data_IF_164756865644
#
_entry.id   IF_164756865644
#
_cell.length_a   1.000
_cell.length_b   1.000
_cell.length_c   1.000
_cell.angle_alpha   90.00
_cell.angle_beta   90.00
_cell.angle_gamma   90.00
#
_symmetry.space_group_name_H-M   'P 1'
#
loop_
_entity.id
_entity.type
_entity.pdbx_description
1 polymer ?
#
# COMPACT_ATOMS: atom_id res chain seq x y z
N UNK A 1 -12.02 -26.96 -36.35
CA UNK A 1 -12.41 -26.36 -35.48
C UNK A 1 -12.45 -24.56 -35.00
N UNK A 2 -13.29 -24.14 -35.05
CA UNK A 2 -13.37 -22.57 -34.48
C UNK A 2 -12.76 -22.59 -32.94
N UNK A 3 -11.85 -21.67 -33.05
CA UNK A 3 -11.33 -21.87 -31.32
C UNK A 3 -12.74 -21.35 -30.11
N UNK A 4 -13.03 -22.28 -29.30
CA UNK A 4 -14.10 -21.81 -27.94
C UNK A 4 -12.88 -21.48 -26.81
N UNK A 5 -12.89 -20.47 -26.71
CA UNK A 5 -12.28 -19.87 -25.52
C UNK A 5 -13.23 -20.11 -24.19
N UNK A 6 -12.60 -20.66 -23.07
CA UNK A 6 -13.15 -20.68 -21.66
C UNK A 6 -12.47 -19.45 -20.93
N UNK A 7 -13.85 -18.98 -20.00
CA UNK A 7 -13.56 -17.84 -19.45
C UNK A 7 -13.06 -18.63 -18.13
N UNK A 8 -11.97 -18.26 -17.57
CA UNK A 8 -11.50 -18.15 -16.32
C UNK A 8 -11.94 -17.92 -14.83
N UNK A 9 -13.60 -17.68 -15.09
CA UNK A 9 -14.11 -17.19 -13.85
C UNK A 9 -14.79 -18.08 -12.60
N UNK A 10 -14.25 -17.54 -11.50
CA UNK A 10 -13.86 -18.20 -10.34
C UNK A 10 -15.39 -17.78 -9.45
N UNK A 11 -15.96 -19.10 -8.68
CA UNK A 11 -16.97 -18.87 -7.47
C UNK A 11 -16.85 -18.35 -6.09
N UNK A 12 -15.47 -18.81 -6.13
CA UNK A 12 -14.73 -17.55 -5.31
C UNK A 12 -14.18 -16.05 -5.59
N UNK A 13 -14.36 -15.18 -4.60
CA UNK A 13 -14.13 -13.84 -5.36
C UNK A 13 -13.23 -13.00 -3.99
N UNK A 14 -12.27 -12.48 -4.26
CA UNK A 14 -11.83 -11.26 -3.05
C UNK A 14 -12.38 -10.19 -2.44
N UNK A 15 -12.78 -9.89 -1.13
CA UNK A 15 -13.32 -9.65 -0.55
C UNK A 15 -13.68 -7.55 -0.85
N UNK A 16 -14.58 -7.24 -0.97
CA UNK A 16 -14.59 -5.77 -0.69
C UNK A 16 -14.08 -4.61 0.22
N UNK A 17 -13.14 -4.09 0.42
CA UNK A 17 -12.79 -3.02 1.66
C UNK A 17 -12.74 -1.61 0.89
N UNK A 18 -13.90 -1.01 1.20
CA UNK A 18 -13.51 0.23 1.59
C UNK A 18 -12.91 1.71 2.21
N UNK A 19 -11.82 2.15 1.48
CA UNK A 19 -11.44 3.09 2.72
C UNK A 19 -11.79 4.28 2.22
N UNK A 20 -11.18 5.24 3.33
CA UNK A 20 -12.11 6.74 3.10
C UNK A 20 -13.37 6.85 3.54
N UNK A 21 -14.13 8.15 3.52
CA UNK A 21 -15.38 7.99 3.85
C UNK A 21 -16.33 9.51 2.94
N UNK A 22 -17.74 9.65 2.86
CA UNK A 22 -18.15 10.51 1.87
C UNK A 22 -17.93 9.97 0.33
N UNK A 23 -18.03 11.39 -0.41
CA UNK A 23 -18.03 10.79 -2.01
C UNK A 23 -16.68 10.51 -2.58
N UNK A 24 -15.81 10.37 -1.62
CA UNK A 24 -14.29 9.90 -2.35
C UNK A 24 -13.83 8.55 -2.02
N UNK A 25 -14.88 7.87 -1.62
CA UNK A 25 -14.23 6.12 -1.31
C UNK A 25 -14.12 5.57 -2.51
N UNK A 26 -13.08 4.75 -1.89
CA UNK A 26 -11.91 3.74 -2.92
C UNK A 26 -12.37 2.40 -2.21
N UNK A 27 -12.72 1.91 -3.44
CA UNK A 27 -12.88 0.22 -3.30
C UNK A 27 -12.00 -0.71 -3.35
N UNK A 28 -11.13 -1.36 -2.66
CA UNK A 28 -10.05 -2.50 -2.68
C UNK A 28 -10.43 -3.75 -3.11
N UNK A 29 -10.19 -5.02 -4.38
CA UNK A 29 -11.06 -5.76 -4.20
C UNK A 29 -12.12 -6.11 -5.12
N UNK A 30 -12.84 -7.32 -4.30
CA UNK A 30 -14.25 -7.63 -5.36
C UNK A 30 -14.11 -8.54 -6.88
N UNK A 31 -13.11 -8.89 -7.04
CA UNK A 31 -12.86 -9.76 -8.06
C UNK A 31 -12.62 -10.97 -8.08
N UNK A 32 -13.45 -11.66 -9.35
CA UNK A 32 -13.42 -13.24 -8.98
C UNK A 32 -12.89 -13.88 -10.37
N UNK A 33 -11.34 -12.85 -10.98
CA UNK A 33 -11.20 -13.28 -12.34
C UNK A 33 -9.85 -13.04 -11.67
N UNK A 34 -8.97 -13.72 -12.80
CA UNK A 34 -6.95 -13.08 -12.20
C UNK A 34 -7.00 -11.71 -12.74
N UNK A 35 -5.69 -11.09 -12.19
CA UNK A 35 -5.11 -9.64 -12.58
C UNK A 35 -5.79 -9.39 -13.96
N UNK A 36 -6.34 -7.96 -14.10
CA UNK A 36 -6.64 -7.76 -15.26
C UNK A 36 -6.96 -8.69 -16.50
N UNK A 37 -8.03 -10.04 -16.65
CA UNK A 37 -8.63 -10.07 -16.54
C UNK A 37 -9.94 -10.07 -17.37
N UNK A 38 -10.09 -9.06 -17.39
CA UNK A 38 -11.70 -8.17 -17.38
C UNK A 38 -12.32 -9.19 -18.84
N UNK A 39 -11.18 -9.77 -19.31
CA UNK A 39 -11.95 -10.35 -20.67
C UNK A 39 -12.92 -11.60 -20.01
N UNK A 40 -11.60 -12.06 -18.92
CA UNK A 40 -12.77 -13.21 -18.25
C UNK A 40 -14.05 -13.18 -17.64
N UNK A 41 -14.34 -12.04 -17.21
CA UNK A 41 -15.37 -11.09 -16.04
C UNK A 41 -15.46 -9.65 -16.15
N UNK A 42 -16.20 -9.10 -15.27
CA UNK A 42 -16.09 -8.26 -14.68
C UNK A 42 -15.20 -7.76 -14.00
N UNK A 43 -14.68 -7.05 -13.88
CA UNK A 43 -13.23 -6.17 -12.79
C UNK A 43 -14.15 -4.68 -12.64
N UNK A 44 -15.07 -4.98 -11.13
CA UNK A 44 -15.85 -3.45 -11.18
C UNK A 44 -14.74 -2.42 -10.14
N UNK A 45 -13.87 -2.89 -9.45
CA UNK A 45 -12.93 -2.29 -8.70
C UNK A 45 -11.49 -2.77 -9.11
N UNK A 46 -10.73 -1.75 -10.55
CA UNK A 46 -9.46 -1.83 -10.61
C UNK A 46 -8.55 -1.50 -9.99
N UNK A 47 -7.34 -2.32 -9.63
CA UNK A 47 -6.37 -1.95 -8.55
C UNK A 47 -6.05 -0.44 -8.39
N UNK A 48 -5.45 0.00 -7.92
CA UNK A 48 -5.22 1.41 -7.19
C UNK A 48 -3.93 1.97 -6.80
N UNK A 49 -3.95 2.82 -6.69
CA UNK A 49 -2.30 3.39 -6.77
C UNK A 49 -2.48 4.79 -5.75
N UNK A 50 -1.71 3.91 -4.58
CA UNK A 50 -1.44 5.19 -3.73
C UNK A 50 -0.01 6.25 -3.97
N UNK A 51 -0.12 7.45 -2.97
CA UNK A 51 0.96 8.59 -3.54
C UNK A 51 1.31 8.09 -1.96
N UNK A 52 2.89 8.04 -1.38
CA UNK A 52 3.38 8.13 -0.25
C UNK A 52 4.13 9.39 0.06
N UNK A 53 4.08 9.90 0.87
CA UNK A 53 4.48 11.01 1.46
C UNK A 53 5.14 10.49 3.14
N UNK A 54 6.04 11.14 3.62
CA UNK A 54 6.65 11.24 4.59
C UNK A 54 6.45 12.43 5.89
N UNK A 55 6.40 12.22 7.30
CA UNK A 55 6.73 13.25 8.30
C UNK A 55 7.78 13.66 8.17
N UNK A 56 8.92 13.29 7.79
CA UNK A 56 9.97 13.69 7.22
C UNK A 56 10.12 14.59 6.50
N UNK A 57 9.11 15.14 5.47
CA UNK A 57 8.77 16.11 4.32
C UNK A 57 9.86 15.73 3.26
N UNK A 58 10.24 16.91 2.44
CA UNK A 58 11.25 16.50 1.14
C UNK A 58 13.04 16.58 1.75
N UNK A 59 13.07 16.49 2.75
CA UNK A 59 14.65 16.12 2.70
C UNK A 59 14.95 14.64 2.44
N UNK A 60 16.14 14.93 2.04
CA UNK A 60 16.77 13.10 1.64
C UNK A 60 16.18 12.69 0.07
N UNK A 61 14.45 13.19 -0.46
CA UNK A 61 13.98 12.93 -1.37
C UNK A 61 14.47 13.14 -2.47
N UNK A 62 14.62 12.39 -3.78
CA UNK A 62 15.48 12.16 -5.05
C UNK A 62 14.58 13.80 -5.44
N UNK A 63 15.70 15.02 -5.95
CA UNK A 63 15.67 15.89 -6.90
C UNK A 63 14.19 16.07 -7.60
N UNK A 64 14.28 15.12 -8.49
CA UNK A 64 12.85 14.96 -9.12
C UNK A 64 11.36 14.83 -8.63
N UNK A 65 11.71 14.14 -7.56
CA UNK A 65 10.11 14.41 -6.85
C UNK A 65 10.26 16.21 -5.88
N UNK A 66 11.29 16.18 -5.27
CA UNK A 66 11.45 17.21 -4.73
C UNK A 66 10.71 18.28 -5.70
N UNK A 67 11.02 18.68 -7.08
CA UNK A 67 10.40 19.19 -7.88
C UNK A 67 8.97 19.35 -7.98
N UNK A 68 8.05 18.75 -8.08
CA UNK A 68 6.91 18.66 -7.68
C UNK A 68 6.18 18.98 -6.15
N UNK A 69 6.89 18.26 -5.25
CA UNK A 69 6.71 19.29 -4.52
C UNK A 69 6.97 20.86 -3.94
N UNK A 70 7.81 21.75 -5.18
CA UNK A 70 8.41 22.54 -4.96
C UNK A 70 7.40 24.10 -4.33
N UNK A 71 7.50 25.02 -3.17
CA UNK A 71 6.55 25.59 -2.62
C UNK A 71 5.46 25.37 -1.90
N UNK A 72 5.38 24.14 -1.47
CA UNK A 72 5.18 23.48 -0.24
C UNK A 72 6.13 23.56 0.81
N UNK A 73 5.52 24.31 1.90
CA UNK A 73 6.35 24.05 3.18
C UNK A 73 5.70 23.99 4.05
N UNK A 74 4.37 23.06 4.07
CA UNK A 74 4.11 22.40 5.30
C UNK A 74 3.80 20.58 5.00
N UNK A 75 3.39 20.23 5.23
CA UNK A 75 2.87 18.92 5.37
C UNK A 75 1.52 18.69 4.75
N UNK A 76 0.65 19.83 5.50
CA UNK A 76 -0.99 19.64 4.44
C UNK A 76 -0.35 20.18 2.70
N UNK A 77 0.38 20.93 2.92
CA UNK A 77 0.40 21.59 1.64
C UNK A 77 1.15 20.37 0.72
N UNK A 78 2.25 19.54 1.26
CA UNK A 78 2.82 18.07 0.65
C UNK A 78 1.49 17.65 0.14
N UNK A 79 0.92 17.08 1.71
CA UNK A 79 -0.13 16.40 0.97
C UNK A 79 -1.35 16.58 0.55
N UNK A 80 -1.85 18.07 0.14
CA UNK A 80 -2.28 18.49 -0.73
C UNK A 80 -1.91 18.32 -2.58
N UNK A 81 -0.95 18.74 -2.28
CA UNK A 81 0.47 18.47 -3.56
C UNK A 81 -0.18 16.95 -4.22
N UNK A 82 0.13 15.85 -3.04
CA UNK A 82 0.03 14.46 -2.96
C UNK A 82 -1.23 13.66 -3.66
N UNK A 83 -2.16 14.08 -2.93
CA UNK A 83 -3.77 13.79 -3.24
C UNK A 83 -4.12 14.98 -4.20
N UNK A 84 -3.61 15.18 -4.79
CA UNK A 84 -4.03 16.12 -6.59
C UNK A 84 -2.97 15.67 -7.73
N UNK A 85 -2.33 14.31 -7.27
CA UNK A 85 -1.06 13.91 -8.35
C UNK A 85 -2.40 13.18 -9.35
N UNK A 86 -1.87 13.52 -10.41
CA UNK A 86 -2.51 12.36 -11.64
C UNK A 86 -2.85 11.20 -11.76
N UNK A 87 -3.56 10.62 -11.18
CA UNK A 87 -3.54 9.00 -11.33
C UNK A 87 -3.94 8.49 -9.72
N UNK A 88 -3.34 9.24 -8.93
CA UNK A 88 -3.68 9.10 -7.11
C UNK A 88 -4.96 8.52 -7.01
N UNK A 89 -5.25 7.53 -6.11
CA UNK A 89 -6.50 6.78 -5.31
C UNK A 89 -6.69 7.28 -4.40
N UNK A 90 -5.38 7.12 -3.38
CA UNK A 90 -5.42 7.63 -2.12
C UNK A 90 -4.24 8.23 -1.87
N UNK A 91 -4.00 8.81 -0.23
CA UNK A 91 -2.82 9.33 0.09
C UNK A 91 -2.46 8.25 1.33
N UNK A 92 -1.10 8.08 0.90
CA UNK A 92 -0.13 7.46 1.90
C UNK A 92 0.75 8.22 2.60
N UNK A 93 0.44 8.43 4.11
CA UNK A 93 1.29 9.16 4.82
C UNK A 93 1.78 7.94 6.04
N UNK A 94 2.82 7.73 5.76
CA UNK A 94 4.31 6.99 6.23
C UNK A 94 5.48 7.76 7.37
N UNK A 95 4.73 7.22 8.96
CA UNK A 95 5.52 7.91 9.99
C UNK A 95 7.08 8.04 10.06
N UNK A 96 7.74 7.99 9.26
CA UNK A 96 9.06 7.12 8.93
C UNK A 96 9.94 7.59 10.26
N UNK A 97 9.74 9.10 10.83
CA UNK A 97 10.45 9.77 11.79
C UNK A 97 10.25 9.48 13.29
N UNK A 98 9.11 8.34 13.59
CA UNK A 98 8.90 7.73 15.14
C UNK A 98 10.01 6.51 14.93
N UNK A 99 10.95 6.06 13.98
CA UNK A 99 12.12 5.19 14.29
C UNK A 99 12.47 5.15 15.28
N UNK A 100 13.15 4.73 16.42
CA UNK A 100 13.86 4.66 17.80
C UNK A 100 15.12 4.67 17.47
N UNK A 101 15.38 4.17 15.88
CA UNK A 101 16.65 4.29 15.72
C UNK A 101 17.02 4.92 15.02
N UNK A 102 16.38 5.99 14.45
CA UNK A 102 16.20 7.03 13.30
C UNK A 102 16.23 8.43 14.27
N UNK A 103 15.30 9.53 13.92
CA UNK A 103 14.66 10.70 14.26
C UNK A 103 13.80 10.52 15.83
N UNK A 104 13.37 9.53 15.72
CA UNK A 104 12.90 8.73 17.24
C UNK A 104 11.68 9.95 17.91
N UNK A 105 10.82 10.97 16.57
CA UNK A 105 9.91 11.59 17.35
C UNK A 105 9.01 10.92 18.05
N UNK A 106 8.70 11.76 19.09
CA UNK A 106 7.04 11.31 19.49
C UNK A 106 6.17 10.94 19.02
N UNK A 107 5.57 10.28 19.74
CA UNK A 107 3.84 9.66 19.31
C UNK A 107 3.07 11.20 19.45
N UNK A 108 3.36 12.25 20.06
CA UNK A 108 2.58 13.37 19.81
C UNK A 108 2.99 14.27 18.64
N UNK A 109 4.15 14.57 18.36
CA UNK A 109 4.92 15.13 17.28
C UNK A 109 4.13 14.63 16.08
N UNK A 110 3.99 13.28 16.09
CA UNK A 110 3.85 12.74 14.85
C UNK A 110 2.39 12.38 14.85
N UNK A 111 1.66 12.71 15.62
CA UNK A 111 -0.20 12.74 15.53
C UNK A 111 -0.61 14.30 14.79
N UNK A 112 0.28 14.82 15.76
CA UNK A 112 0.32 16.61 14.99
C UNK A 112 -0.16 16.42 13.17
N UNK A 113 1.09 15.77 13.22
CA UNK A 113 1.53 15.50 11.76
C UNK A 113 0.21 14.79 10.74
N UNK A 114 -0.19 13.89 11.54
CA UNK A 114 -1.67 12.88 11.14
C UNK A 114 -2.66 14.10 11.03
N UNK A 115 -2.96 15.05 12.34
CA UNK A 115 -3.89 15.76 11.94
C UNK A 115 -3.66 16.71 10.88
N UNK A 116 -2.31 17.45 10.77
CA UNK A 116 -1.95 18.27 10.03
C UNK A 116 -2.30 17.99 8.58
N UNK A 117 -2.36 16.46 8.04
CA UNK A 117 -2.19 16.06 6.34
C UNK A 117 -4.01 15.68 6.66
N UNK A 118 -4.87 15.01 7.86
CA UNK A 118 -6.06 14.53 7.80
C UNK A 118 -6.62 16.08 7.15
N UNK A 119 -6.47 17.19 8.04
CA UNK A 119 -7.20 18.13 7.69
C UNK A 119 -7.53 19.29 6.54
N UNK A 120 -6.27 18.78 5.67
CA UNK A 120 -5.85 19.46 4.46
C UNK A 120 -6.22 18.17 3.49
N UNK A 121 -6.57 17.04 3.55
CA UNK A 121 -6.75 16.54 2.26
C UNK A 121 -7.90 15.43 2.66
N UNK A 122 -9.42 15.48 1.48
CA UNK A 122 -10.43 14.54 1.07
C UNK A 122 -10.71 13.37 1.03
N UNK A 123 -9.29 13.05 0.23
CA UNK A 123 -9.00 11.91 -0.58
C UNK A 123 -8.69 10.57 0.69
N UNK A 124 -9.15 9.72 0.33
CA UNK A 124 -8.79 8.23 1.77
C UNK A 124 -7.70 8.40 1.78
N UNK A 125 -6.87 7.80 3.55
CA UNK A 125 -5.95 8.22 3.79
C UNK A 125 -5.46 6.62 4.37
N UNK A 126 -4.56 6.54 3.81
CA UNK A 126 -3.37 5.14 4.63
C UNK A 126 -2.19 5.85 5.31
N UNK A 127 -2.57 5.34 6.72
CA UNK A 127 -1.26 5.70 7.38
C UNK A 127 -0.45 4.37 7.95
N UNK A 128 0.80 4.98 8.05
CA UNK A 128 2.26 3.70 8.10
C UNK A 128 2.89 4.02 9.45
N UNK A 129 3.06 3.06 9.77
CA UNK A 129 4.07 2.92 10.57
C UNK A 129 5.23 3.69 10.61
N UNK A 130 6.18 3.08 11.39
CA UNK A 130 7.81 3.38 11.65
C UNK A 130 8.31 2.09 11.01
N UNK A 131 7.75 0.69 11.24
CA UNK A 131 8.37 -0.46 11.47
C UNK A 131 8.73 -0.70 12.63
N UNK A 132 8.90 -0.22 13.71
CA UNK A 132 8.93 -0.75 15.24
C UNK A 132 7.95 -1.05 15.94
N UNK A 133 7.67 -2.40 15.95
CA UNK A 133 6.52 -2.89 17.00
C UNK A 133 6.58 -2.29 18.39
N UNK A 134 7.16 -1.67 18.90
CA UNK A 134 7.16 -1.21 20.33
C UNK A 134 6.12 0.11 20.01
N UNK A 135 6.77 1.23 19.13
CA UNK A 135 6.55 2.64 18.66
C UNK A 135 5.07 2.36 18.29
N UNK A 136 5.04 1.38 16.99
CA UNK A 136 3.91 1.55 16.27
C UNK A 136 2.81 1.23 16.64
N UNK A 137 2.55 0.13 18.16
CA UNK A 137 1.45 -0.57 19.03
C UNK A 137 1.27 1.09 19.59
N UNK A 138 1.55 1.69 19.97
CA UNK A 138 0.94 2.75 20.76
C UNK A 138 1.01 3.81 19.62
N UNK A 139 1.91 4.48 18.88
CA UNK A 139 1.72 5.26 17.61
C UNK A 139 0.15 4.74 16.48
N UNK A 140 -0.18 3.79 16.45
CA UNK A 140 -1.33 3.36 14.98
C UNK A 140 -2.37 3.20 15.77
N UNK A 141 -2.25 2.90 17.48
CA UNK A 141 -3.46 3.12 18.59
C UNK A 141 -3.93 4.02 18.57
N UNK A 142 -3.22 5.66 18.62
CA UNK A 142 -3.23 6.95 18.50
C UNK A 142 -4.31 7.66 17.16
N UNK A 143 -2.91 7.18 16.25
CA UNK A 143 -3.37 7.85 14.81
C UNK A 143 -5.14 6.84 14.56
N UNK A 144 -5.55 5.37 15.18
CA UNK A 144 -6.86 5.44 14.91
C UNK A 144 -7.65 6.03 15.88
N UNK A 145 -7.60 6.50 16.92
CA UNK A 145 -8.18 7.26 17.66
C UNK A 145 -8.74 8.48 17.17
N UNK A 146 -7.54 9.33 16.70
CA UNK A 146 -7.56 10.62 16.22
C UNK A 146 -8.13 10.63 14.91
N UNK A 147 -8.00 10.09 13.89
CA UNK A 147 -8.40 9.79 12.70
C UNK A 147 -10.19 9.24 12.63
N UNK A 148 -10.51 9.01 13.87
CA UNK A 148 -11.98 8.42 13.65
C UNK A 148 -12.89 8.97 13.37
N UNK A 149 -13.99 8.16 12.59
CA UNK A 149 -14.65 8.40 11.27
C UNK A 149 -14.49 8.85 9.84
N UNK A 150 -13.31 8.78 9.75
CA UNK A 150 -12.58 9.49 8.47
C UNK A 150 -12.48 7.88 7.73
N UNK A 151 -12.54 6.66 8.31
CA UNK A 151 -12.56 5.19 8.01
C UNK A 151 -11.15 4.80 6.66
N UNK A 152 -10.03 5.57 7.44
CA UNK A 152 -8.83 4.76 7.37
C UNK A 152 -8.21 3.54 6.83
N UNK A 153 -6.58 3.34 6.48
CA UNK A 153 -6.34 2.48 6.46
C UNK A 153 -5.31 2.27 7.31
N UNK A 154 -5.04 1.86 8.79
CA UNK A 154 -4.01 1.83 9.63
C UNK A 154 -3.38 0.79 8.90
N UNK A 155 -1.76 1.07 9.10
CA UNK A 155 -0.90 -0.15 8.31
C UNK A 155 0.76 0.13 9.41
N UNK A 156 0.65 -1.22 9.90
CA UNK A 156 0.02 -2.51 9.66
C UNK A 156 0.13 -2.83 11.43
N UNK A 157 -0.90 -3.91 11.46
CA UNK A 157 -0.86 -4.83 12.00
C UNK A 157 0.17 -6.06 11.69
N UNK A 158 1.18 -6.58 12.75
CA UNK A 158 2.11 -8.09 12.64
C UNK A 158 2.25 -8.79 13.68
N UNK A 159 2.62 -9.94 13.18
CA UNK A 159 2.17 -10.99 14.32
C UNK A 159 2.45 -10.55 15.85
N UNK A 160 3.58 -10.00 15.89
CA UNK A 160 4.05 -9.17 17.18
C UNK A 160 2.81 -8.27 17.96
N UNK A 161 2.16 -7.87 17.11
CA UNK A 161 1.38 -6.31 17.40
C UNK A 161 -0.11 -6.44 17.30
N UNK A 162 -0.81 -7.25 16.29
CA UNK A 162 -2.25 -7.14 16.23
C UNK A 162 -2.93 -7.22 17.06
N UNK A 163 -2.52 -7.28 18.58
CA UNK A 163 -3.76 -7.71 19.77
C UNK A 163 -4.10 -5.56 19.57
N UNK A 164 -2.74 -5.17 19.60
CA UNK A 164 -2.84 -3.75 19.97
C UNK A 164 -3.16 -2.95 18.77
N UNK A 165 -2.97 -3.24 17.68
CA UNK A 165 -3.27 -2.17 16.39
C UNK A 165 -4.47 -2.56 16.07
N UNK A 166 -5.35 -4.00 16.06
CA UNK A 166 -6.31 -4.96 15.85
C UNK A 166 -7.46 -4.31 16.58
N UNK A 167 -7.38 -4.81 17.71
CA UNK A 167 -8.44 -3.74 18.66
C UNK A 167 -8.34 -2.11 18.56
N UNK A 168 -7.30 -1.60 18.90
CA UNK A 168 -7.77 -0.03 17.98
C UNK A 168 -7.92 0.12 16.89
N UNK A 169 -7.39 -0.04 15.79
CA UNK A 169 -8.16 -0.07 14.47
C UNK A 169 -9.28 -0.88 14.62
N UNK A 170 -9.45 -1.89 14.29
CA UNK A 170 -10.53 -2.33 13.39
C UNK A 170 -11.65 -2.55 14.65
N UNK A 171 -11.23 -2.18 16.00
CA UNK A 171 -13.01 -2.40 17.03
C UNK A 171 -12.97 -1.58 17.73
N UNK A 172 -12.21 -0.76 17.93
CA UNK A 172 -12.87 0.30 19.37
C UNK A 172 -13.25 1.76 18.26
N UNK A 173 -12.51 1.70 16.63
CA UNK A 173 -12.09 3.29 15.94
C UNK A 173 -12.70 2.42 14.38
N UNK A 174 -13.14 1.14 14.49
CA UNK A 174 -13.92 1.02 13.06
C UNK A 174 -12.99 1.26 11.85
N UNK A 175 -11.62 1.55 11.82
CA UNK A 175 -11.23 1.63 10.83
C UNK A 175 -10.47 0.08 9.90
N UNK A 176 -10.16 0.50 8.69
CA UNK A 176 -9.65 -0.56 8.38
C UNK A 176 -8.25 -0.72 9.25
N UNK A 177 -7.36 -1.93 8.54
CA UNK A 177 -6.31 -3.02 9.20
C UNK A 177 -5.72 -3.37 8.23
N UNK A 178 -4.37 -2.80 7.88
CA UNK A 178 -3.54 -3.79 6.87
C UNK A 178 -2.93 -4.43 8.30
N UNK A 179 -3.00 -5.94 7.41
CA UNK A 179 -2.61 -7.17 8.03
C UNK A 179 -0.99 -7.74 7.26
N UNK A 180 0.30 -7.03 7.78
CA UNK A 180 1.50 -7.45 7.71
C UNK A 180 2.07 -8.57 7.86
N UNK A 181 2.94 -9.34 7.05
CA UNK A 181 3.38 -10.69 7.04
C UNK A 181 4.87 -10.13 6.13
N UNK A 182 5.66 -11.78 6.76
CA UNK A 182 6.82 -11.91 5.80
C UNK A 182 6.78 -12.69 4.69
N UNK A 183 6.69 -11.66 3.60
CA UNK A 183 6.77 -12.69 1.90
C UNK A 183 6.28 -14.04 2.22
N UNK A 184 5.04 -14.82 3.65
CA UNK A 184 4.91 -15.93 3.78
C UNK A 184 3.49 -16.20 3.42
N UNK A 185 2.69 -16.84 2.66
CA UNK A 185 1.36 -17.12 2.03
C UNK A 185 0.81 -17.53 3.86
N UNK A 186 1.48 -18.39 4.55
CA UNK A 186 1.07 -19.21 5.84
C UNK A 186 0.85 -18.21 6.81
N UNK A 187 1.68 -17.06 6.75
CA UNK A 187 2.18 -16.31 7.94
C UNK A 187 0.88 -15.21 7.79
N UNK A 188 0.73 -14.95 6.70
CA UNK A 188 -0.73 -13.99 6.06
C UNK A 188 -1.84 -14.27 6.38
N UNK A 189 -2.21 -15.95 6.53
CA UNK A 189 -3.33 -16.68 6.43
C UNK A 189 -3.50 -16.81 7.98
N UNK A 190 -2.50 -16.71 8.96
CA UNK A 190 -2.35 -17.25 10.79
C UNK A 190 -2.70 -15.60 11.26
N UNK A 191 -1.96 -14.44 10.06
CA UNK A 191 -2.41 -13.12 10.65
C UNK A 191 -3.57 -13.02 10.60
N UNK A 192 -4.48 -13.25 9.70
CA UNK A 192 -5.81 -13.29 9.26
C UNK A 192 -6.66 -13.87 10.24
N UNK A 193 -5.92 -15.06 10.40
CA UNK A 193 -7.34 -15.96 11.19
C UNK A 193 -6.95 -15.11 12.86
N UNK A 194 -5.76 -14.84 13.38
CA UNK A 194 -5.84 -14.61 14.62
C UNK A 194 -6.32 -13.38 14.81
N UNK A 195 -6.27 -12.59 13.71
CA UNK A 195 -7.08 -10.89 13.61
C UNK A 195 -8.82 -11.24 13.92
N UNK A 196 -9.04 -11.95 12.56
CA UNK A 196 -10.45 -12.51 12.48
C UNK A 196 -11.00 -12.56 14.25
N UNK A 197 -10.12 -14.29 14.69
CA UNK A 197 -10.16 -14.40 16.16
C UNK A 197 -10.25 -13.24 17.34
N UNK A 198 -9.88 -12.19 17.14
CA UNK A 198 -9.76 -11.15 18.14
C UNK A 198 -10.90 -10.41 17.94
N UNK A 199 -11.55 -10.73 16.63
CA UNK A 199 -13.11 -10.23 16.03
C UNK A 199 -13.09 -9.04 15.07
N UNK A 200 -11.84 -8.87 14.45
CA UNK A 200 -11.41 -7.53 13.58
C UNK A 200 -12.86 -8.33 12.20
N UNK A 201 -13.14 -7.16 11.64
CA UNK A 201 -14.11 -8.38 10.26
C UNK A 201 -13.14 -8.62 9.55
N UNK A 202 -13.37 -9.09 8.76
CA UNK A 202 -12.01 -9.70 7.42
C UNK A 202 -12.97 -8.62 6.48
N UNK A 203 -14.14 -8.60 6.50
CA UNK A 203 -14.12 -7.10 5.41
C UNK A 203 -13.48 -5.78 5.87
N UNK A 204 -12.74 -5.70 6.97
CA UNK A 204 -12.12 -4.47 7.62
C UNK A 204 -10.46 -4.72 7.53
N UNK A 205 -10.29 -5.72 6.57
CA UNK A 205 -9.12 -6.13 6.31
C UNK A 205 -7.91 -6.10 5.02
N UNK A 206 -6.86 -5.50 5.08
CA UNK A 206 -6.56 -5.72 3.75
C UNK A 206 -5.01 -6.04 4.13
N UNK A 207 -4.36 -7.11 3.28
CA UNK A 207 -2.92 -7.77 3.38
C UNK A 207 -2.01 -6.95 2.96
N UNK A 208 -1.02 -6.39 3.94
CA UNK A 208 0.34 -6.31 3.09
C UNK A 208 1.01 -7.24 4.01
N UNK A 209 1.40 -8.26 1.97
CA UNK A 209 1.87 -9.84 2.25
C UNK A 209 3.36 -9.62 2.42
N UNK A 210 4.12 -8.63 2.49
CA UNK A 210 5.42 -7.84 2.65
C UNK A 210 5.91 -7.65 1.06
N UNK A 211 7.09 -6.75 1.21
CA UNK A 211 7.30 -6.01 -0.69
C UNK A 211 8.64 -6.23 -0.79
N UNK A 212 9.63 -6.32 -2.15
CA UNK A 212 11.14 -5.73 -2.19
C UNK A 212 10.94 -5.21 -3.50
N UNK A 213 12.16 -4.75 -3.68
CA UNK A 213 12.20 -4.04 -5.04
C UNK A 213 12.71 -5.07 -6.04
N UNK A 214 12.10 -4.95 -7.20
CA UNK A 214 12.63 -5.77 -8.68
C UNK A 214 14.63 -6.13 -8.23
N UNK A 215 14.72 -7.22 -8.08
CA UNK A 215 16.57 -7.63 -8.40
C UNK A 215 16.38 -7.90 -6.61
N UNK A 216 16.00 -8.06 -6.11
CA UNK A 216 16.25 -7.57 -4.60
C UNK A 216 14.88 -8.89 -3.63
N UNK A 217 15.23 -10.17 -4.22
CA UNK A 217 14.26 -11.37 -3.90
C UNK A 217 12.62 -11.01 -4.29
N UNK A 218 12.35 -10.14 -5.18
CA UNK A 218 11.23 -10.06 -5.39
C UNK A 218 10.30 -11.26 -6.05
N UNK A 219 11.24 -11.99 -6.70
CA UNK A 219 10.89 -13.15 -7.04
C UNK A 219 9.74 -14.34 -6.08
N UNK A 220 9.93 -14.01 -4.87
CA UNK A 220 9.61 -14.72 -3.92
C UNK A 220 8.41 -13.74 -3.28
N UNK A 221 8.22 -12.46 -3.46
CA UNK A 221 6.80 -11.54 -3.32
C UNK A 221 6.25 -12.45 -4.35
N UNK A 222 6.50 -12.08 -5.70
CA UNK A 222 5.25 -12.70 -6.83
C UNK A 222 4.95 -13.88 -6.77
N UNK A 223 5.61 -14.98 -6.40
CA UNK A 223 5.50 -16.47 -6.24
C UNK A 223 4.11 -16.47 -5.06
N UNK A 224 4.37 -15.20 -4.11
CA UNK A 224 3.67 -15.34 -2.91
C UNK A 224 2.11 -14.90 -3.31
N UNK A 225 2.42 -13.87 -4.14
CA UNK A 225 1.49 -12.95 -4.26
C UNK A 225 -0.01 -13.73 -4.75
N UNK A 226 0.65 -14.50 -6.34
CA UNK A 226 0.54 -15.48 -6.94
C UNK A 226 -0.47 -16.82 -6.62
N UNK A 227 0.49 -17.18 -5.40
CA UNK A 227 0.15 -18.25 -4.50
C UNK A 227 -0.92 -17.94 -3.68
N UNK A 228 -1.43 -16.68 -3.34
CA UNK A 228 -2.31 -16.23 -2.08
C UNK A 228 -3.77 -15.84 -3.26
N UNK A 229 -3.62 -15.45 -4.62
CA UNK A 229 -4.80 -14.93 -5.58
C UNK A 229 -4.83 -16.96 -5.73
N UNK A 230 -4.14 -17.75 -5.83
CA UNK A 230 -4.47 -19.17 -6.22
C UNK A 230 -5.52 -19.84 -5.78
N UNK A 231 -4.89 -19.38 -4.21
CA UNK A 231 -5.44 -20.09 -2.72
C UNK A 231 -6.80 -19.49 -2.44
N UNK A 232 -7.01 -18.07 -2.09
CA UNK A 232 -8.32 -17.52 -2.59
C UNK A 232 -9.25 -17.94 -3.35
N UNK A 233 -8.96 -17.87 -4.64
CA UNK A 233 -10.12 -17.67 -6.06
C UNK A 233 -10.53 -19.44 -6.67
N UNK A 234 -9.41 -19.95 -6.14
CA UNK A 234 -9.44 -21.56 -7.29
C UNK A 234 -9.57 -22.92 -5.53
N UNK A 235 -8.94 -22.35 -4.07
CA UNK A 235 -9.45 -23.31 -3.72
C UNK A 235 -10.28 -22.72 -2.58
N UNK A 236 -11.11 -21.26 -2.29
CA UNK A 236 -12.00 -20.94 -2.02
C UNK A 236 -11.28 -20.31 -0.28
N UNK A 237 -9.92 -20.28 -0.01
CA UNK A 237 -9.71 -19.84 1.31
C UNK A 237 -9.88 -18.74 1.71
N UNK A 238 -10.97 -18.67 2.61
CA UNK A 238 -11.67 -17.28 2.81
C UNK A 238 -10.45 -16.89 4.08
N UNK A 239 -9.44 -16.82 4.30
CA UNK A 239 -8.64 -16.39 5.17
C UNK A 239 -7.22 -15.55 4.52
N UNK A 240 -7.50 -15.83 2.75
CA UNK A 240 -7.06 -15.52 1.63
C UNK A 240 -7.61 -14.46 1.04
N UNK A 241 -8.96 -13.95 0.99
CA UNK A 241 -10.22 -13.82 -0.05
C UNK A 241 -9.87 -12.15 0.23
N UNK A 242 -8.77 -11.42 1.13
CA UNK A 242 -9.01 -10.22 1.64
C UNK A 242 -8.13 -9.43 0.73
N UNK A 243 -8.40 -8.02 0.28
CA UNK A 243 -7.51 -7.47 -1.17
C UNK A 243 -6.03 -7.78 -0.19
N UNK A 244 -5.20 -7.16 -1.23
CA UNK A 244 -3.91 -6.95 -1.01
C UNK A 244 -3.26 -5.57 -1.55
N UNK A 245 -2.79 -4.67 -0.54
CA UNK A 245 -1.61 -3.44 -0.86
C UNK A 245 -0.31 -3.83 -0.21
N UNK A 246 0.42 -3.47 -1.60
CA UNK A 246 1.95 -3.27 -1.14
C UNK A 246 2.67 -1.87 -1.79
N UNK A 247 3.42 -2.31 -0.40
CA UNK A 247 4.06 -0.47 -0.40
C UNK A 247 5.29 -1.09 -1.24
N UNK A 248 5.44 -0.06 -2.53
CA UNK A 248 6.82 -0.34 -3.63
C UNK A 248 7.39 1.02 -3.12
N UNK A 249 7.04 1.99 -3.21
CA UNK A 249 8.11 3.37 -2.53
C UNK A 249 9.04 3.29 -1.70
N UNK A 250 8.83 2.84 -0.51
CA UNK A 250 9.86 2.05 0.53
C UNK A 250 10.34 1.26 0.36
N UNK A 251 10.57 0.53 -0.31
CA UNK A 251 11.17 -0.67 -1.08
C UNK A 251 12.50 0.26 -2.31
N UNK A 252 11.77 0.58 -3.37
CA UNK A 252 12.59 1.12 -4.50
C UNK A 252 13.61 2.14 -4.25
N UNK A 253 12.99 3.14 -3.44
CA UNK A 253 14.10 4.31 -3.75
C UNK A 253 14.85 4.23 -2.09
N UNK A 254 15.26 2.48 -1.70
CA UNK A 254 16.38 2.75 -1.15
C UNK A 254 17.68 1.23 -1.41
N UNK A 255 17.33 0.96 -2.79
CA UNK A 255 18.38 0.19 -3.75
C UNK A 255 19.49 1.08 -4.14
N UNK A 256 20.39 0.11 -4.10
CA UNK A 256 21.68 0.78 -5.24
C UNK A 256 21.01 1.70 -6.41
N UNK A 257 20.42 1.14 -7.36
CA UNK A 257 19.78 0.71 -8.91
C UNK A 257 19.24 1.92 -8.51
N UNK A 258 18.44 2.74 -7.79
CA UNK A 258 17.77 3.66 -7.61
C UNK A 258 18.66 5.15 -6.82
N UNK A 259 19.91 4.42 -6.60
CA UNK A 259 20.35 5.75 -5.41
C UNK A 259 21.46 6.04 -5.68
N UNK A 260 22.85 5.08 -6.39
CA UNK A 260 23.69 5.27 -6.78
C UNK A 260 23.75 6.76 -7.77
N UNK A 261 24.71 7.28 -8.17
CA UNK A 261 25.10 8.51 -8.82
C UNK A 261 25.85 8.02 -9.89
N UNK A 262 25.88 8.61 -11.07
CA UNK A 262 25.63 8.53 -12.55
C UNK A 262 27.62 8.45 -12.24
N UNK A 263 28.37 9.42 -10.84
CA UNK A 263 29.74 9.04 -11.30
C UNK A 263 30.03 7.91 -10.63
N UNK A 264 29.30 7.16 -9.04
CA UNK A 264 29.65 6.03 -8.64
C UNK A 264 28.90 4.87 -9.40
N UNK A 265 28.45 4.97 -10.59
CA UNK A 265 27.67 3.36 -11.81
C UNK A 265 27.60 4.57 -12.87
N UNK A 266 28.22 4.69 -13.53
CA UNK A 266 28.63 5.43 -14.91
C UNK A 266 28.11 4.32 -15.93
N UNK A 267 28.31 2.76 -15.56
CA UNK A 267 27.60 2.24 -16.49
C UNK A 267 25.94 1.71 -16.50
N UNK A 268 25.63 2.07 -15.54
CA UNK A 268 24.08 1.99 -15.24
C UNK A 268 23.53 3.24 -16.24
N UNK A 269 23.86 4.31 -16.07
CA UNK A 269 23.69 5.35 -17.03
C UNK A 269 22.54 6.26 -16.23
N UNK A 270 21.50 7.33 -16.72
CA UNK A 270 20.52 8.00 -15.56
C UNK A 270 19.93 8.13 -14.16
N UNK A 271 20.47 8.32 -13.09
CA UNK A 271 19.84 7.91 -12.14
C UNK A 271 18.40 8.10 -11.83
N UNK A 272 17.86 9.10 -12.52
CA UNK A 272 16.25 9.57 -11.88
C UNK A 272 15.11 8.53 -13.47
N UNK A 273 15.97 7.92 -13.98
CA UNK A 273 15.68 6.86 -15.40
C UNK A 273 15.38 5.44 -14.49
N UNK A 274 16.39 5.33 -13.92
CA UNK A 274 16.69 4.10 -13.11
C UNK A 274 15.55 4.01 -11.88
N UNK A 275 15.72 5.04 -11.17
CA UNK A 275 14.56 5.06 -9.69
C UNK A 275 13.50 5.21 -10.13
N UNK A 276 13.37 5.84 -10.84
CA UNK A 276 11.57 5.63 -11.86
C UNK A 276 11.36 4.23 -11.86
N UNK A 277 12.35 3.66 -13.08
CA UNK A 277 12.02 2.24 -13.68
C UNK A 277 12.05 1.23 -12.50
N UNK A 278 12.84 1.50 -11.66
CA UNK A 278 12.60 0.56 -10.57
C UNK A 278 11.20 0.69 -9.81
N UNK A 279 10.57 1.32 -9.40
CA UNK A 279 9.29 1.79 -8.74
C UNK A 279 8.50 1.25 -9.90
N UNK A 280 8.09 1.79 -11.40
CA UNK A 280 7.70 0.85 -11.99
C UNK A 280 7.33 -0.40 -12.25
N UNK A 281 8.52 -0.69 -12.41
CA UNK A 281 8.95 -2.51 -12.57
C UNK A 281 8.31 -3.19 -11.48
N UNK A 282 8.49 -2.79 -10.44
CA UNK A 282 7.93 -3.39 -8.86
C UNK A 282 6.34 -3.22 -8.93
N UNK A 283 6.01 -2.33 -9.31
CA UNK A 283 4.45 -1.67 -8.99
C UNK A 283 3.69 -2.70 -10.29
N UNK A 284 4.40 -2.78 -11.14
CA UNK A 284 3.62 -3.40 -12.45
C UNK A 284 3.54 -5.04 -12.90
N UNK A 285 4.62 -5.37 -12.00
CA UNK A 285 4.78 -6.85 -11.48
C UNK A 285 3.62 -7.40 -10.01
N UNK A 286 3.58 -6.45 -9.29
CA UNK A 286 3.28 -6.58 -8.24
C UNK A 286 1.64 -6.51 -8.57
N UNK A 287 0.62 -5.66 -9.41
CA UNK A 287 0.05 -5.70 -9.87
C UNK A 287 -0.64 -6.56 -10.44
N UNK A 288 0.11 -7.75 -11.88
CA UNK A 288 -0.07 -7.93 -12.44
C UNK A 288 -0.36 -9.50 -11.75
N UNK A 289 0.91 -9.66 -10.76
CA UNK A 289 0.29 -10.84 -9.98
C UNK A 289 -0.45 -10.78 -8.74
N UNK A 290 -1.14 -9.55 -8.26
CA UNK A 290 -2.60 -10.02 -7.26
C UNK A 290 -2.21 -8.56 -6.14
N UNK A 291 -2.02 -7.87 -6.45
CA UNK A 291 -1.61 -6.95 -5.51
C UNK A 291 -2.91 -6.02 -6.01
N UNK A 292 -3.88 -5.38 -4.90
CA UNK A 292 -5.54 -4.57 -5.36
C UNK A 292 -5.30 -3.15 -4.94
N UNK A 293 -3.78 -2.88 -4.37
CA UNK A 293 -3.60 -1.58 -4.29
C UNK A 293 -1.61 -1.40 -4.65
N UNK A 294 -1.51 -0.91 -4.90
CA UNK A 294 0.20 -0.16 -4.94
C UNK A 294 0.54 0.93 -4.34
N UNK A 295 1.78 1.41 -2.92
CA UNK A 295 1.82 2.63 -2.80
C UNK A 295 3.33 3.16 -3.23
N UNK A 296 3.56 4.06 -4.55
CA UNK A 296 4.29 4.79 -5.01
C UNK A 296 4.31 6.19 -4.63
N UNK A 297 5.86 6.74 -4.94
CA UNK A 297 5.79 8.51 -4.53
C UNK A 297 6.52 8.94 -6.04
N UNK A 298 6.82 8.29 -6.87
CA UNK A 298 7.55 9.29 -7.92
C UNK A 298 5.95 9.83 -8.89
N UNK A 299 6.28 11.28 -9.19
CA UNK A 299 4.44 11.23 -10.15
C UNK A 299 5.08 10.80 -11.41
N UNK A 300 5.94 10.50 -12.04
CA UNK A 300 5.96 9.88 -13.31
C UNK A 300 5.75 7.99 -13.22
N UNK A 301 5.73 7.35 -11.96
CA UNK A 301 5.37 6.28 -11.66
C UNK A 301 4.00 6.37 -11.87
N UNK A 302 3.50 6.81 -10.78
CA UNK A 302 2.14 7.38 -10.48
C UNK A 302 1.15 7.40 -12.03
N UNK A 303 1.53 7.96 -12.93
CA UNK A 303 0.52 8.70 -13.87
C UNK A 303 1.44 7.20 -15.19
N UNK A 304 2.39 6.71 -14.67
CA UNK A 304 2.51 5.35 -15.44
C UNK A 304 1.72 4.45 -15.28
N UNK A 305 1.72 4.15 -14.18
CA UNK A 305 1.04 3.01 -13.33
C UNK A 305 -0.32 3.21 -13.62
N UNK A 306 -0.91 4.05 -13.24
CA UNK A 306 -2.49 4.50 -13.20
C UNK A 306 -2.61 4.83 -14.80
N UNK A 307 -2.28 4.69 -16.11
CA UNK A 307 -2.53 4.43 -17.16
C UNK A 307 -1.96 3.25 -17.75
N UNK A 308 -0.96 2.18 -16.91
CA UNK A 308 -1.26 0.70 -17.35
C UNK A 308 -2.32 0.00 -17.31
N UNK A 309 -2.96 0.57 -15.74
CA UNK A 309 -3.83 -0.07 -14.76
C UNK A 309 -5.39 0.24 -16.24
N UNK A 310 -5.76 1.38 -16.53
CA UNK A 310 -6.98 2.01 -17.13
C UNK A 310 -6.86 1.23 -18.86
N UNK A 311 -5.57 0.62 -19.03
CA UNK A 311 -5.19 0.17 -20.30
C UNK A 311 -5.88 -1.10 -20.37
N UNK A 312 -4.99 -1.93 -19.25
CA UNK A 312 -5.05 -3.07 -18.97
C UNK A 312 -6.83 -3.35 -18.65
N UNK A 313 -7.62 -2.86 -18.36
CA UNK A 313 -9.01 -2.53 -17.79
C UNK A 313 -10.37 -2.17 -18.42
#
# INVERSE_FOLDING_TARGET
MPFNRKPQKFNAAIKSVVIGSGDKTVTLGGENVLPFYAFDGEIKNGPKVGVEITDLGMEGEPESVKAYYEGAATMGEIAKKAAAMEGADFLCLRLAGGDPNGLNKSVEELIETVKEVADAVDVPLVVEGCKNVEKDSELLTKVAEVLQGRNVLVMSAREEDYKAVGAAAGLAYSQKVGAESAVDINLAKQLNVVMTQLGVSADSIVMNVGSAAVGYGYEYVVSTLDRIKAAALSQDDKMLQMPIITPIASETWTVKEAMATEEESPEWGSQEVRGISMEIQTAAASLASGSDAVILKHPQSVATISKMIRELM
#
